data_IF_286716131722
#
_entry.id   IF_286716131722
#
_cell.length_a   1.000
_cell.length_b   1.000
_cell.length_c   1.000
_cell.angle_alpha   90.00
_cell.angle_beta   90.00
_cell.angle_gamma   90.00
#
_symmetry.space_group_name_H-M   'P 1'
#
loop_
_entity.id
_entity.type
_entity.pdbx_description
1 polymer ?
#
# COMPACT_ATOMS: atom_id res chain seq x y z
N UNK A 1 11.73 -10.96 -6.12
CA UNK A 1 10.34 -9.81 -4.66
C UNK A 1 9.96 -9.05 -6.03
N UNK A 2 8.39 -8.86 -5.28
CA UNK A 2 7.10 -8.09 -5.71
C UNK A 2 6.80 -7.20 -4.64
N UNK A 3 6.80 -6.33 -5.13
CA UNK A 3 6.22 -4.67 -4.46
C UNK A 3 5.05 -4.41 -5.28
N UNK A 4 3.78 -4.35 -4.79
CA UNK A 4 2.71 -4.37 -4.95
C UNK A 4 2.49 -2.59 -4.68
N UNK A 5 2.33 -1.56 -5.73
CA UNK A 5 2.17 -0.02 -5.20
C UNK A 5 0.79 -0.62 -4.68
N UNK A 6 0.11 -0.35 -3.74
CA UNK A 6 -1.40 0.12 -3.18
C UNK A 6 -1.73 1.19 -2.78
N UNK A 7 -2.64 1.61 -1.79
CA UNK A 7 -3.13 2.56 -1.36
C UNK A 7 -3.68 2.12 -0.04
N UNK A 8 -3.73 3.28 1.01
CA UNK A 8 -4.66 2.91 2.16
C UNK A 8 -6.14 2.90 1.83
N UNK A 9 -6.40 3.23 0.53
CA UNK A 9 -8.30 3.39 0.23
C UNK A 9 -8.09 1.74 0.04
N UNK A 10 -7.42 1.30 -0.47
CA UNK A 10 -7.66 -0.32 -0.69
C UNK A 10 -7.57 -1.42 0.96
N UNK A 11 -7.45 -0.67 1.81
CA UNK A 11 -7.88 -1.52 3.09
C UNK A 11 -9.47 -0.84 3.88
N UNK A 12 -9.94 -1.99 3.88
CA UNK A 12 -11.39 -1.53 4.74
C UNK A 12 -11.23 -1.36 6.14
N UNK A 13 -10.41 -2.26 6.39
CA UNK A 13 -9.76 -1.37 8.22
C UNK A 13 -10.04 0.13 8.29
N UNK A 14 -8.48 0.76 7.15
CA UNK A 14 -8.70 1.39 7.36
C UNK A 14 -9.93 2.72 7.08
N UNK A 15 -10.36 2.25 5.93
CA UNK A 15 -11.57 3.08 5.25
C UNK A 15 -12.55 3.54 5.83
N UNK A 16 -12.43 2.10 6.83
CA UNK A 16 -14.15 2.51 8.02
C UNK A 16 -13.26 2.88 8.91
N UNK A 17 -12.31 3.07 9.67
CA UNK A 17 -11.97 3.68 11.07
C UNK A 17 -12.14 5.62 11.07
N UNK A 18 -13.07 5.69 11.29
CA UNK A 18 -13.32 6.89 11.83
C UNK A 18 -12.28 8.55 12.15
N UNK A 19 -10.91 7.59 12.75
CA UNK A 19 -9.68 8.08 13.17
C UNK A 19 -8.73 8.42 12.26
N UNK A 20 -8.83 7.91 10.57
CA UNK A 20 -8.52 8.10 9.87
C UNK A 20 -9.34 9.12 8.49
N UNK A 21 -7.81 9.81 8.04
CA UNK A 21 -8.23 10.24 7.19
C UNK A 21 -9.16 9.79 5.52
N UNK A 22 -8.72 8.37 5.06
CA UNK A 22 -8.80 7.55 4.09
C UNK A 22 -10.37 7.36 4.21
N UNK A 23 -11.53 7.21 5.79
CA UNK A 23 -12.53 7.49 6.05
C UNK A 23 -13.55 8.14 5.46
N UNK A 24 -13.01 9.66 5.43
CA UNK A 24 -13.71 10.90 4.88
C UNK A 24 -13.92 10.46 3.09
N UNK A 25 -13.48 9.81 2.72
CA UNK A 25 -12.98 9.79 1.19
C UNK A 25 -14.00 8.96 0.80
N UNK A 26 -15.10 9.31 -0.22
CA UNK A 26 -16.03 8.52 -1.36
C UNK A 26 -15.57 7.66 -2.45
N UNK A 27 -14.99 6.58 -2.31
CA UNK A 27 -14.59 6.23 -4.53
C UNK A 27 -15.22 4.94 -4.44
N UNK A 28 -15.39 4.22 -5.56
CA UNK A 28 -15.53 3.02 -5.84
C UNK A 28 -14.80 2.06 -6.78
N UNK A 29 -14.42 2.40 -7.75
CA UNK A 29 -13.54 1.96 -8.64
C UNK A 29 -12.13 1.66 -8.20
N UNK A 30 -11.66 3.13 -7.68
CA UNK A 30 -10.10 3.17 -6.90
C UNK A 30 -10.09 2.23 -5.90
N UNK A 31 -10.50 2.69 -4.67
CA UNK A 31 -10.62 1.46 -3.76
C UNK A 31 -10.93 0.19 -3.90
N UNK A 32 -11.67 0.12 -4.85
CA UNK A 32 -11.82 -1.37 -4.80
C UNK A 32 -11.14 -2.40 -5.59
N UNK A 33 -10.59 -1.79 -6.54
CA UNK A 33 -9.24 -1.95 -7.54
C UNK A 33 -7.73 -1.93 -6.70
N UNK A 34 -7.97 -1.36 -5.53
CA UNK A 34 -6.76 -1.51 -4.10
C UNK A 34 -6.63 -2.53 -3.63
N UNK A 35 -7.94 -2.93 -3.17
CA UNK A 35 -8.29 -3.92 -2.37
C UNK A 35 -8.32 -5.28 -2.95
N UNK A 36 -8.38 -5.10 -4.53
CA UNK A 36 -8.46 -6.49 -5.09
C UNK A 36 -7.01 -7.00 -5.30
N UNK A 37 -5.96 -5.75 -5.46
CA UNK A 37 -4.50 -5.65 -5.43
C UNK A 37 -3.89 -6.52 -4.02
N UNK A 38 -4.34 -5.94 -2.83
CA UNK A 38 -4.37 -6.24 -2.07
C UNK A 38 -4.43 -7.80 -1.07
N UNK A 39 -5.50 -8.13 -1.89
CA UNK A 39 -5.98 -9.97 -1.69
C UNK A 39 -5.44 -10.23 -2.51
N UNK A 40 -4.83 -9.69 -3.71
CA UNK A 40 -4.07 -10.67 -4.87
C UNK A 40 -2.74 -10.81 -4.31
N UNK A 41 -2.00 -9.92 -3.79
CA UNK A 41 -0.28 -9.97 -2.94
C UNK A 41 -0.85 -10.72 -1.73
N UNK A 42 -1.35 -10.92 -0.61
CA UNK A 42 -1.92 -11.80 -0.04
C UNK A 42 -2.10 -13.54 -0.21
N UNK A 43 -2.36 -13.69 -1.46
CA UNK A 43 -2.93 -14.81 -2.28
C UNK A 43 -1.92 -15.72 -2.89
N UNK A 44 -0.94 -14.52 -3.43
CA UNK A 44 0.49 -14.99 -4.17
C UNK A 44 1.44 -15.04 -3.21
N UNK A 45 1.61 -14.09 -2.04
CA UNK A 45 2.70 -14.68 -0.87
C UNK A 45 2.26 -16.09 -0.09
N UNK A 46 1.08 -16.50 0.06
CA UNK A 46 0.83 -17.90 0.12
C UNK A 46 1.38 -18.69 -0.78
N UNK A 47 0.67 -18.89 -2.33
CA UNK A 47 1.22 -20.12 -2.88
C UNK A 47 3.07 -19.73 -3.40
N UNK A 48 3.57 -18.66 -3.14
CA UNK A 48 4.65 -18.64 -3.78
C UNK A 48 5.55 -18.23 -2.47
N UNK A 49 5.57 -18.97 -0.96
CA UNK A 49 6.62 -18.92 -0.11
C UNK A 49 7.71 -18.71 -0.18
N UNK A 50 8.20 -18.73 -1.14
CA UNK A 50 10.02 -18.66 -1.74
C UNK A 50 10.36 -17.35 -2.40
N UNK A 51 8.96 -16.50 -2.29
CA UNK A 51 9.19 -15.25 -2.67
C UNK A 51 8.81 -14.19 -1.69
N UNK A 52 9.18 -12.94 -1.97
CA UNK A 52 8.72 -11.83 -0.99
C UNK A 52 7.58 -11.26 -2.00
N UNK A 53 6.54 -11.19 -1.89
CA UNK A 53 5.35 -10.34 -2.45
C UNK A 53 5.05 -9.59 -1.42
N UNK A 54 4.46 -8.08 -1.67
CA UNK A 54 3.75 -7.16 -0.44
C UNK A 54 3.62 -6.38 -1.08
N UNK A 55 2.34 -5.99 -0.50
CA UNK A 55 2.31 -4.30 -0.78
C UNK A 55 2.23 -2.95 -0.18
N UNK A 56 2.45 -2.25 -0.85
CA UNK A 56 3.08 -0.90 0.32
C UNK A 56 1.83 0.44 -0.30
N UNK A 57 1.65 0.92 0.85
CA UNK A 57 1.00 2.43 0.84
C UNK A 57 1.99 3.55 0.69
N UNK A 58 2.72 4.22 0.11
CA UNK A 58 3.35 5.04 -0.33
C UNK A 58 2.75 7.05 0.29
N UNK A 59 1.31 6.28 0.42
CA UNK A 59 0.51 8.22 1.06
C UNK A 59 0.06 8.75 0.00
N UNK A 60 -0.88 10.04 0.44
CA UNK A 60 -1.23 10.98 -0.37
C UNK A 60 0.46 11.88 -0.98
N UNK A 61 0.34 11.43 -1.91
CA UNK A 61 1.44 11.57 -2.69
C UNK A 61 1.07 12.72 -3.25
N UNK A 62 1.75 14.31 -3.79
CA UNK A 62 1.56 14.81 -4.97
C UNK A 62 2.79 15.09 -5.83
N UNK A 63 1.32 14.55 -6.72
CA UNK A 63 1.59 14.20 -8.08
C UNK A 63 0.99 14.88 -9.33
N UNK A 64 1.10 15.01 -10.60
CA UNK A 64 0.29 15.70 -11.54
C UNK A 64 -1.38 14.72 -11.37
N UNK A 65 -1.24 13.62 -11.21
CA UNK A 65 -2.81 12.94 -10.95
C UNK A 65 -3.83 13.44 -10.31
N UNK A 66 -2.91 13.73 -9.32
CA UNK A 66 -3.85 14.84 -8.17
C UNK A 66 -3.85 16.26 -8.21
N UNK A 67 -3.29 16.85 -9.40
CA UNK A 67 -2.91 18.31 -8.91
C UNK A 67 -1.61 18.82 -7.70
N UNK A 68 -0.97 17.69 -7.84
CA UNK A 68 0.22 17.84 -6.39
C UNK A 68 -0.54 18.53 -5.44
N UNK A 69 -2.10 17.93 -4.88
CA UNK A 69 -2.62 17.97 -3.33
C UNK A 69 -1.94 16.80 -2.28
N UNK A 70 -1.43 16.17 -3.17
CA UNK A 70 -0.95 15.17 -1.78
C UNK A 70 -0.35 15.85 -0.47
N UNK A 71 -0.41 15.52 0.39
CA UNK A 71 1.19 15.87 1.83
C UNK A 71 2.31 15.32 1.76
N UNK A 72 2.74 14.51 0.77
CA UNK A 72 4.24 13.60 0.82
C UNK A 72 4.67 13.95 -0.72
N UNK A 73 5.62 14.05 -0.66
CA UNK A 73 6.56 14.55 -1.57
C UNK A 73 6.91 13.23 -2.62
N UNK A 74 7.08 13.25 -3.52
CA UNK A 74 7.50 11.98 -4.97
C UNK A 74 8.70 11.43 -4.42
N UNK A 75 9.57 12.18 -3.67
CA UNK A 75 10.67 11.15 -2.90
C UNK A 75 10.06 10.63 -1.57
N UNK A 76 9.34 11.43 -0.46
CA UNK A 76 8.62 10.41 0.39
C UNK A 76 7.79 9.96 -0.15
N UNK A 77 7.06 9.65 -0.82
CA UNK A 77 6.32 8.63 -1.50
C UNK A 77 6.74 7.40 -1.91
N UNK A 78 8.43 7.76 -2.55
CA UNK A 78 8.55 6.65 -3.25
C UNK A 78 9.61 5.90 -2.00
N UNK A 79 10.27 6.49 -0.85
CA UNK A 79 10.69 5.85 -0.28
C UNK A 79 10.15 4.35 0.64
N UNK A 80 8.77 4.68 0.86
CA UNK A 80 8.64 2.91 1.71
C UNK A 80 8.55 2.03 0.08
N UNK A 81 8.68 2.60 -0.82
CA UNK A 81 8.36 1.44 -2.18
C UNK A 81 10.49 0.78 -2.74
N UNK A 82 10.75 1.70 -1.94
CA UNK A 82 12.36 1.88 -2.26
C UNK A 82 12.73 0.91 -1.11
N UNK A 83 12.93 1.19 0.17
CA UNK A 83 12.43 0.02 1.32
C UNK A 83 12.68 -1.24 1.09
N UNK A 84 11.12 -1.48 0.65
CA UNK A 84 10.72 -2.51 -0.03
C UNK A 84 11.32 -3.43 -0.52
N UNK A 85 11.82 -2.72 -1.45
CA UNK A 85 12.40 -3.33 -2.78
C UNK A 85 13.94 -3.95 -2.68
N UNK A 86 14.32 -3.40 -1.40
CA UNK A 86 15.96 -3.94 -0.75
C UNK A 86 16.06 -4.79 0.15
N UNK A 87 14.95 -5.52 0.55
CA UNK A 87 14.50 -6.64 1.54
C UNK A 87 15.26 -7.68 1.08
N UNK A 88 16.09 -8.35 1.95
CA UNK A 88 16.71 -9.53 1.65
C UNK A 88 15.90 -10.37 2.07
N UNK A 89 16.09 -11.89 1.79
CA UNK A 89 15.03 -12.86 2.08
C UNK A 89 14.39 -13.46 3.45
N UNK A 90 15.65 -12.20 4.30
CA UNK A 90 14.79 -12.34 5.87
C UNK A 90 13.58 -11.57 5.75
N UNK A 91 13.32 -10.68 5.17
CA UNK A 91 12.16 -9.89 5.10
C UNK A 91 10.65 -10.36 5.23
N UNK A 92 10.01 -9.50 5.57
CA UNK A 92 8.56 -10.14 5.58
C UNK A 92 8.13 -10.55 3.84
N UNK A 93 6.99 -11.21 4.23
CA UNK A 93 5.74 -11.46 2.99
C UNK A 93 4.78 -11.78 2.96
N UNK A 94 3.88 -11.18 2.28
CA UNK A 94 2.52 -11.05 2.66
C UNK A 94 1.54 -10.00 3.53
N UNK A 95 2.85 -9.51 3.44
CA UNK A 95 2.77 -7.86 4.31
C UNK A 95 2.14 -6.79 3.49
N UNK A 96 1.22 -5.79 3.58
CA UNK A 96 0.89 -4.50 3.42
C UNK A 96 1.61 -3.20 4.57
N UNK A 97 2.20 -2.60 3.82
CA UNK A 97 3.08 -1.60 4.74
C UNK A 97 2.97 -0.66 4.78
N UNK A 98 3.47 1.34 5.44
CA UNK A 98 3.40 2.26 4.80
C UNK A 98 4.80 2.58 5.66
N UNK A 99 4.82 4.48 5.29
CA UNK A 99 6.03 4.43 5.87
C UNK A 99 6.31 4.38 7.24
N UNK A 100 5.20 3.97 8.23
CA UNK A 100 5.91 3.99 9.58
C UNK A 100 5.21 2.41 9.93
N UNK A 101 5.12 1.75 9.30
CA UNK A 101 4.79 0.06 9.59
C UNK A 101 3.93 -0.59 8.85
N UNK A 102 3.49 -1.46 9.53
CA UNK A 102 2.15 -2.16 9.18
C UNK A 102 0.82 -1.50 9.09
N UNK A 103 0.32 -1.37 7.71
CA UNK A 103 -1.03 -1.23 7.45
C UNK A 103 -2.00 -2.62 7.65
N UNK A 104 -3.67 -2.62 8.34
CA UNK A 104 -4.39 -3.26 8.25
C UNK A 104 -4.93 -3.28 6.65
N UNK A 105 -5.38 -4.62 6.21
CA UNK A 105 -5.76 -5.30 5.42
C UNK A 105 -7.44 -4.52 4.81
#
# INVERSE_FOLDING_TARGET
>A
MIVNVSSGMGSVAVTTDPGRFESTLIGLAYPASKTALNMITSQYAKAYPRMRINAVDPGYTATELNGHRGTKTVQEGAEVIVRMARLDASGPTGAFLDSEGSVPW
#
